data_IF_514499745726
#
_entry.id   IF_514499745726
#
_cell.length_a   1.000
_cell.length_b   1.000
_cell.length_c   1.000
_cell.angle_alpha   90.00
_cell.angle_beta   90.00
_cell.angle_gamma   90.00
#
_symmetry.space_group_name_H-M   'P 1'
#
loop_
_entity.id
_entity.type
_entity.pdbx_description
1 polymer ?
#
# COMPACT_ATOMS: atom_id res chain seq x y z
N UNK A 1 2.67 19.80 18.24
CA UNK A 1 2.19 18.50 17.80
C UNK A 1 3.60 18.02 17.07
N UNK A 2 3.73 18.82 15.98
CA UNK A 2 5.02 18.29 15.30
C UNK A 2 6.51 17.91 15.83
N UNK A 3 6.60 18.33 16.94
CA UNK A 3 8.11 18.26 17.90
C UNK A 3 8.00 17.31 18.18
N UNK A 4 6.70 16.82 19.15
CA UNK A 4 6.50 15.07 19.85
C UNK A 4 6.46 14.36 18.99
N UNK A 5 6.14 14.01 17.84
CA UNK A 5 6.17 13.62 17.06
C UNK A 5 8.00 13.15 16.31
N UNK A 6 8.14 14.27 16.29
CA UNK A 6 9.93 13.97 16.08
C UNK A 6 10.73 13.30 16.72
N UNK A 7 10.15 13.55 18.30
CA UNK A 7 11.12 13.52 19.47
C UNK A 7 10.67 11.84 19.42
N UNK A 8 9.52 11.24 19.31
CA UNK A 8 9.01 10.12 19.43
C UNK A 8 9.59 9.38 18.34
N UNK A 9 9.17 10.00 16.94
CA UNK A 9 10.33 9.15 15.78
C UNK A 9 11.61 8.38 15.65
N UNK A 10 12.48 9.71 16.16
CA UNK A 10 13.56 9.26 16.70
C UNK A 10 14.33 8.16 18.01
N UNK A 11 13.58 8.54 18.37
CA UNK A 11 13.28 7.33 20.00
C UNK A 11 13.57 5.74 19.48
N UNK A 12 12.04 6.09 18.23
CA UNK A 12 12.51 4.37 18.06
C UNK A 12 13.12 4.21 17.14
N UNK A 13 13.75 5.23 16.35
CA UNK A 13 14.86 4.97 15.52
C UNK A 13 15.95 4.54 16.18
N UNK A 14 16.86 5.83 16.60
CA UNK A 14 17.71 5.29 18.08
C UNK A 14 17.69 3.46 18.29
N UNK A 15 16.63 3.28 19.19
CA UNK A 15 16.22 2.34 19.23
C UNK A 15 16.85 1.20 18.73
N UNK A 16 15.89 1.07 17.34
CA UNK A 16 16.36 0.11 16.22
C UNK A 16 17.77 0.03 15.44
N UNK A 17 18.67 1.20 15.31
CA UNK A 17 19.66 1.26 14.77
C UNK A 17 20.67 0.29 15.79
N UNK A 18 20.58 0.81 17.61
CA UNK A 18 21.64 0.15 18.13
C UNK A 18 21.06 -1.48 18.71
N UNK A 19 19.89 -2.23 18.24
CA UNK A 19 19.58 -3.49 18.24
C UNK A 19 20.15 -3.97 16.55
N UNK A 20 19.62 -3.20 16.15
CA UNK A 20 20.26 -3.62 14.52
C UNK A 20 21.60 -3.93 14.52
N UNK A 21 22.63 -3.36 14.76
CA UNK A 21 24.07 -3.34 15.26
C UNK A 21 24.62 -4.92 15.73
N UNK A 22 23.72 -5.26 16.45
CA UNK A 22 23.86 -6.55 17.23
C UNK A 22 23.48 -8.13 16.50
N UNK A 23 22.92 -7.25 15.20
CA UNK A 23 22.28 -8.66 14.40
C UNK A 23 23.41 -9.17 13.86
N UNK A 24 23.60 -10.56 13.28
CA UNK A 24 24.24 -11.19 12.89
C UNK A 24 24.06 -10.94 11.45
N UNK A 25 25.60 -11.03 10.56
CA UNK A 25 25.28 -10.63 8.91
C UNK A 25 24.63 -11.87 8.52
N UNK A 26 23.25 -11.60 7.95
CA UNK A 26 22.61 -12.17 6.84
C UNK A 26 22.68 -11.66 5.80
N UNK A 27 22.27 -13.21 4.85
CA UNK A 27 22.04 -12.70 3.22
C UNK A 27 20.90 -11.96 3.23
N UNK A 28 20.45 -11.09 2.50
CA UNK A 28 19.44 -9.97 2.53
C UNK A 28 18.24 -11.13 1.91
N UNK A 29 16.86 -11.37 2.15
CA UNK A 29 15.93 -11.28 1.77
C UNK A 29 15.15 -10.78 1.74
N UNK A 30 14.30 -10.45 -0.05
CA UNK A 30 13.26 -9.69 0.34
C UNK A 30 11.41 -10.50 0.09
N UNK A 31 11.47 -11.85 -0.35
CA UNK A 31 10.76 -12.90 -0.45
C UNK A 31 11.11 -14.11 0.38
N UNK A 32 10.20 -14.62 1.29
CA UNK A 32 10.70 -15.98 1.92
C UNK A 32 10.21 -16.91 0.79
N UNK A 33 9.74 -16.83 -0.47
CA UNK A 33 9.14 -17.48 -1.24
C UNK A 33 10.05 -17.64 -2.49
N UNK A 34 11.09 -18.86 -2.82
CA UNK A 34 11.76 -18.83 -3.83
C UNK A 34 11.37 -19.06 -5.29
N UNK A 35 9.76 -18.92 -5.57
CA UNK A 35 9.52 -18.64 -7.08
C UNK A 35 9.82 -17.51 -7.55
N UNK A 36 10.26 -18.12 -8.90
CA UNK A 36 11.09 -16.94 -9.91
C UNK A 36 9.89 -16.88 -11.02
N UNK A 37 9.30 -15.93 -11.68
CA UNK A 37 9.06 -15.59 -12.98
C UNK A 37 7.61 -16.43 -12.99
N UNK A 38 6.60 -16.39 -11.92
CA UNK A 38 5.48 -16.46 -11.85
C UNK A 38 4.45 -15.50 -13.18
N UNK A 39 4.13 -16.39 -13.94
CA UNK A 39 3.70 -15.88 -14.77
C UNK A 39 1.71 -16.44 -14.49
N UNK A 40 0.95 -15.12 -15.11
CA UNK A 40 -0.23 -15.21 -15.21
C UNK A 40 -0.23 -15.53 -16.53
N UNK A 41 -1.27 -17.04 -17.06
CA UNK A 41 -1.77 -16.98 -18.48
C UNK A 41 -2.32 -15.72 -19.50
N UNK A 42 -1.97 -15.59 -20.29
CA UNK A 42 -3.36 -14.41 -21.21
C UNK A 42 -4.54 -15.07 -21.07
N UNK A 43 -5.53 -14.12 -21.08
CA UNK A 43 -6.81 -14.61 -21.06
C UNK A 43 -7.88 -13.19 -20.63
N UNK A 44 -9.22 -12.89 -20.77
CA UNK A 44 -10.03 -12.18 -20.57
C UNK A 44 -10.39 -12.74 -18.67
N UNK A 45 -10.54 -11.24 -18.33
CA UNK A 45 -10.87 -11.17 -16.55
C UNK A 45 -12.02 -11.47 -16.60
N UNK A 46 -11.96 -12.24 -15.60
CA UNK A 46 -13.74 -12.38 -15.09
C UNK A 46 -14.27 -11.54 -14.76
N UNK A 47 -15.38 -11.24 -16.10
CA UNK A 47 -16.79 -10.16 -15.76
C UNK A 47 -17.17 -10.99 -14.17
N UNK A 48 -17.40 -10.44 -13.11
CA UNK A 48 -18.68 -10.44 -12.43
C UNK A 48 -19.72 -10.09 -12.63
N UNK A 49 -20.90 -10.50 -12.26
CA UNK A 49 -22.22 -9.58 -12.07
C UNK A 49 -22.02 -8.87 -10.72
N UNK A 50 -22.59 -7.40 -10.89
CA UNK A 50 -23.06 -6.91 -9.74
C UNK A 50 -21.33 -6.10 -9.37
N UNK A 51 -20.51 -6.35 -10.09
CA UNK A 51 -19.46 -6.11 -9.29
C UNK A 51 -19.41 -4.63 -9.27
N UNK A 52 -20.23 -3.56 -10.03
CA UNK A 52 -20.10 -1.97 -10.32
C UNK A 52 -20.65 -1.70 -8.97
N UNK A 53 -21.77 -2.18 -8.43
CA UNK A 53 -22.55 -2.23 -7.31
C UNK A 53 -21.96 -1.82 -6.24
N UNK A 54 -20.88 -3.14 -6.04
CA UNK A 54 -19.82 -3.63 -4.41
C UNK A 54 -18.77 -2.68 -4.84
N UNK A 55 -18.74 -2.55 -5.63
CA UNK A 55 -17.19 -1.21 -6.00
C UNK A 55 -17.69 0.31 -5.73
N UNK A 56 -18.92 0.63 -5.80
CA UNK A 56 -18.87 1.87 -5.43
C UNK A 56 -20.14 2.17 -4.07
N UNK A 57 -20.41 0.28 -3.38
CA UNK A 57 -20.56 0.46 -1.93
C UNK A 57 -19.24 1.26 -1.42
N UNK A 58 -18.22 1.14 -1.32
CA UNK A 58 -16.88 1.40 -0.46
C UNK A 58 -16.50 2.77 -0.81
N UNK A 59 -16.80 4.03 -2.03
CA UNK A 59 -16.91 4.33 -2.27
C UNK A 59 -16.93 5.87 -1.57
N UNK A 60 -15.57 6.62 -1.24
CA UNK A 60 -16.31 7.79 -0.28
C UNK A 60 -17.46 8.49 -1.36
N UNK A 61 -17.47 8.83 -2.44
CA UNK A 61 -18.35 9.65 -2.68
C UNK A 61 -18.54 9.44 -4.42
N UNK A 62 -19.87 9.52 -5.08
CA UNK A 62 -20.18 9.29 -6.09
C UNK A 62 -20.91 10.41 -6.64
N UNK A 63 -21.05 10.58 -8.01
CA UNK A 63 -21.85 11.88 -8.49
C UNK A 63 -23.13 11.09 -9.33
N UNK A 64 -23.96 11.62 -9.91
CA UNK A 64 -25.66 11.31 -9.79
C UNK A 64 -25.27 10.31 -10.98
N UNK A 65 -24.33 10.28 -11.78
CA UNK A 65 -24.06 9.11 -12.93
C UNK A 65 -23.47 7.76 -12.70
N UNK A 66 -23.05 7.49 -10.93
CA UNK A 66 -22.18 6.44 -10.37
C UNK A 66 -21.06 6.17 -10.91
N UNK A 67 -20.44 7.44 -11.62
CA UNK A 67 -18.94 7.56 -11.20
C UNK A 67 -18.63 8.18 -9.71
N UNK A 68 -17.33 7.63 -9.96
CA UNK A 68 -16.57 8.16 -8.52
C UNK A 68 -15.80 9.57 -8.39
N UNK A 69 -16.59 10.21 -7.12
CA UNK A 69 -16.16 11.59 -7.13
C UNK A 69 -15.03 11.90 -6.63
N UNK A 70 -14.23 12.76 -7.30
CA UNK A 70 -12.83 13.20 -7.14
C UNK A 70 -12.58 14.70 -6.85
N UNK A 71 -11.79 15.29 -6.26
CA UNK A 71 -11.29 16.67 -6.31
C UNK A 71 -10.23 16.80 -7.69
N UNK A 72 -10.50 17.78 -8.47
CA UNK A 72 -10.05 18.26 -9.49
C UNK A 72 -8.52 18.60 -9.08
N UNK A 73 -7.59 18.25 -8.83
CA UNK A 73 -6.21 18.85 -8.61
C UNK A 73 -5.96 19.55 -10.04
N UNK A 74 -5.84 21.18 -9.75
CA UNK A 74 -4.95 21.54 -10.68
C UNK A 74 -3.27 22.13 -10.62
N UNK A 75 -2.78 21.40 -11.33
CA UNK A 75 -1.23 22.18 -11.33
C UNK A 75 -1.21 23.68 -11.19
N UNK A 76 -1.06 24.55 -10.30
CA UNK A 76 -0.46 25.56 -10.52
C UNK A 76 0.54 26.06 -10.60
#
# INVERSE_FOLDING_TARGET
MKQKMTEEAEEILKAFVRDAEKLPQAQERYYSHEKLNLTRPDGEPRREEGFRERFLSIVPAKDESGSVRAEVARWV
#
